data_IF_526520688656
#
_entry.id   IF_526520688656
#
_cell.length_a   1.000
_cell.length_b   1.000
_cell.length_c   1.000
_cell.angle_alpha   90.00
_cell.angle_beta   90.00
_cell.angle_gamma   90.00
#
_symmetry.space_group_name_H-M   'P 1'
#
loop_
_entity.id
_entity.type
_entity.pdbx_description
1 polymer ?
#
# COMPACT_ATOMS: atom_id res chain seq x y z
N UNK A 1 20.99 6.53 -9.23
CA UNK A 1 20.26 5.28 -10.00
C UNK A 1 19.11 4.85 -9.53
N UNK A 2 18.30 4.99 -10.23
CA UNK A 2 16.52 4.35 -9.72
C UNK A 2 16.88 2.97 -10.19
N UNK A 3 16.22 2.09 -9.46
CA UNK A 3 16.30 0.98 -10.48
C UNK A 3 14.66 0.22 -9.86
N UNK A 4 13.83 -0.02 -10.81
CA UNK A 4 12.59 -0.52 -10.27
C UNK A 4 12.03 -1.29 -9.61
N UNK A 5 11.26 -1.55 -8.95
CA UNK A 5 10.88 -2.29 -8.18
C UNK A 5 9.55 -2.47 -7.86
N UNK A 6 8.99 -3.38 -7.54
CA UNK A 6 7.53 -3.75 -7.06
C UNK A 6 7.33 -4.71 -5.59
N UNK A 7 8.14 -5.49 -5.39
CA UNK A 7 8.36 -6.39 -3.65
C UNK A 7 9.40 -6.03 -2.97
N UNK A 8 10.32 -5.09 -3.28
CA UNK A 8 11.63 -4.46 -2.28
C UNK A 8 10.99 -3.02 -1.44
N UNK A 9 11.10 -3.43 -0.08
CA UNK A 9 11.25 -2.31 0.93
C UNK A 9 12.29 -2.61 1.69
N UNK A 10 12.90 -1.24 2.04
CA UNK A 10 14.41 -0.62 2.75
C UNK A 10 13.73 -0.65 4.40
N UNK A 11 12.79 -1.05 4.42
CA UNK A 11 12.34 -1.48 6.11
C UNK A 11 12.05 -2.97 6.34
N UNK A 12 12.05 -3.84 5.17
CA UNK A 12 11.52 -5.13 4.82
C UNK A 12 12.56 -6.35 4.67
N UNK A 13 12.54 -7.56 4.68
CA UNK A 13 13.28 -8.45 4.12
C UNK A 13 13.26 -8.56 2.95
N UNK A 14 14.14 -9.33 2.45
CA UNK A 14 14.22 -9.13 0.93
C UNK A 14 13.79 -10.69 0.53
N UNK A 15 12.93 -10.71 -0.47
CA UNK A 15 12.12 -11.61 -1.32
C UNK A 15 12.82 -11.62 -2.71
N UNK A 16 12.59 -10.84 -3.67
CA UNK A 16 13.49 -10.98 -5.07
C UNK A 16 12.13 -11.26 -5.71
N UNK A 17 10.86 -11.36 -5.02
CA UNK A 17 9.56 -11.75 -6.02
C UNK A 17 9.42 -11.45 -7.59
N UNK A 18 9.43 -9.91 -7.60
CA UNK A 18 8.68 -9.17 -8.72
C UNK A 18 9.74 -9.79 -9.61
N UNK A 19 11.15 -9.63 -10.09
CA UNK A 19 11.90 -9.65 -10.60
C UNK A 19 12.00 -8.35 -11.49
N UNK A 20 11.38 -7.43 -11.09
CA UNK A 20 11.95 -6.14 -11.99
C UNK A 20 12.97 -5.09 -11.80
N UNK A 21 13.49 -5.28 -10.59
CA UNK A 21 15.17 -4.85 -10.78
C UNK A 21 16.15 -5.54 -11.43
N UNK A 22 16.06 -6.28 -12.49
CA UNK A 22 17.16 -7.03 -13.06
C UNK A 22 17.95 -5.98 -13.50
N UNK A 23 19.39 -6.35 -13.39
CA UNK A 23 20.48 -5.39 -13.89
C UNK A 23 21.60 -6.76 -14.30
N UNK A 24 22.17 -5.59 -15.85
CA UNK A 24 22.99 -6.91 -16.10
C UNK A 24 24.56 -6.36 -15.94
N UNK A 25 25.35 -7.53 -15.07
CA UNK A 25 26.90 -7.69 -14.85
C UNK A 25 27.41 -8.47 -15.84
N UNK A 26 28.62 -7.74 -16.35
CA UNK A 26 29.63 -8.41 -17.00
C UNK A 26 29.63 -10.05 -16.56
N UNK A 27 30.04 -10.35 -15.42
CA UNK A 27 30.17 -11.27 -14.98
C UNK A 27 29.56 -12.65 -14.45
N UNK A 28 27.57 -12.05 -14.34
CA UNK A 28 26.95 -12.89 -13.77
C UNK A 28 25.74 -12.65 -14.68
N UNK A 29 25.59 -11.80 -16.01
CA UNK A 29 24.59 -11.79 -16.80
C UNK A 29 23.29 -10.63 -16.17
N UNK A 30 22.39 -11.47 -16.45
CA UNK A 30 21.10 -10.90 -15.75
C UNK A 30 20.90 -11.09 -14.17
N UNK A 31 20.51 -10.39 -13.34
CA UNK A 31 20.79 -10.35 -11.77
C UNK A 31 19.89 -9.53 -11.46
N UNK A 32 19.04 -9.91 -10.04
CA UNK A 32 18.52 -9.15 -9.29
C UNK A 32 19.23 -8.21 -8.47
N UNK A 33 18.58 -6.81 -8.56
CA UNK A 33 19.68 -5.80 -7.65
C UNK A 33 19.19 -6.10 -5.73
N UNK A 34 17.85 -6.42 -6.00
CA UNK A 34 17.38 -6.43 -4.21
C UNK A 34 17.99 -7.44 -3.83
N UNK A 35 18.70 -8.24 -4.38
CA UNK A 35 19.34 -9.42 -3.78
C UNK A 35 20.81 -10.22 -4.16
N UNK A 36 21.33 -9.43 -5.15
CA UNK A 36 22.47 -9.63 -5.21
C UNK A 36 23.67 -8.42 -4.61
N UNK A 37 24.91 -8.85 -4.23
CA UNK A 37 25.66 -8.64 -2.95
C UNK A 37 26.65 -7.39 -4.07
N UNK A 38 26.74 -6.62 -3.62
CA UNK A 38 27.64 -5.57 -4.84
C UNK A 38 29.13 -6.37 -4.19
N UNK A 39 30.42 -6.86 -4.99
CA UNK A 39 31.47 -6.41 -5.00
C UNK A 39 32.88 -5.61 -5.44
N UNK A 40 33.56 -5.57 -5.15
CA UNK A 40 34.63 -4.34 -5.48
C UNK A 40 35.00 -5.04 -6.69
N UNK A 41 34.64 -3.60 -7.97
CA UNK A 41 35.27 -3.81 -9.24
C UNK A 41 34.03 -3.90 -10.09
N UNK A 42 32.74 -4.18 -9.23
CA UNK A 42 31.69 -4.65 -10.10
C UNK A 42 31.25 -3.98 -10.90
N UNK A 43 30.87 -3.96 -12.24
CA UNK A 43 30.38 -3.07 -13.56
C UNK A 43 29.08 -3.44 -13.25
N UNK A 44 28.37 -2.57 -13.25
CA UNK A 44 26.00 -2.98 -13.19
C UNK A 44 26.21 -1.92 -14.28
N UNK A 45 25.34 -2.48 -15.64
CA UNK A 45 24.53 -1.63 -16.44
C UNK A 45 23.38 -1.82 -16.26
N UNK A 46 22.31 -0.61 -15.48
CA UNK A 46 20.77 -0.48 -15.41
C UNK A 46 19.65 -0.64 -16.29
N UNK A 47 20.40 -0.29 -17.68
CA UNK A 47 19.46 -0.33 -18.84
C UNK A 47 20.17 -0.14 -20.46
N UNK A 48 20.81 -1.52 -20.07
CA UNK A 48 20.92 -2.40 -21.20
C UNK A 48 19.60 -2.41 -22.08
N UNK A 49 19.97 -2.82 -23.51
CA UNK A 49 18.87 -3.89 -24.25
C UNK A 49 18.02 -5.01 -23.33
N UNK A 50 18.83 -5.76 -23.28
CA UNK A 50 18.71 -7.17 -22.24
C UNK A 50 18.14 -6.67 -21.21
N UNK A 51 18.49 -5.97 -20.51
CA UNK A 51 17.69 -5.72 -19.15
C UNK A 51 16.17 -4.69 -19.04
N UNK A 52 16.17 -3.78 -20.83
CA UNK A 52 14.60 -2.97 -20.52
C UNK A 52 13.96 -4.67 -21.33
N UNK A 53 14.40 -4.82 -22.12
CA UNK A 53 13.78 -6.35 -22.68
C UNK A 53 12.95 -7.09 -21.66
N UNK A 54 14.45 -7.62 -20.57
CA UNK A 54 13.05 -8.67 -19.66
C UNK A 54 12.41 -8.11 -18.58
N UNK A 55 12.31 -6.53 -18.48
CA UNK A 55 11.60 -5.92 -17.58
C UNK A 55 10.65 -5.99 -18.06
N UNK A 56 10.42 -5.45 -19.68
CA UNK A 56 9.15 -5.66 -20.25
C UNK A 56 8.44 -6.94 -20.53
N UNK A 57 8.79 -7.81 -20.52
CA UNK A 57 8.70 -9.24 -20.69
C UNK A 57 8.06 -9.76 -18.96
N UNK A 58 8.64 -9.61 -18.05
CA UNK A 58 8.51 -9.46 -16.96
C UNK A 58 6.76 -8.54 -16.25
N UNK A 59 7.31 -7.77 -16.40
CA UNK A 59 6.10 -6.27 -16.47
C UNK A 59 4.38 -6.92 -17.44
N UNK A 60 5.11 -7.62 -18.45
CA UNK A 60 3.86 -8.40 -19.54
C UNK A 60 2.87 -9.69 -18.61
N UNK A 61 4.31 -10.20 -18.37
CA UNK A 61 3.51 -11.50 -17.39
C UNK A 61 2.73 -11.01 -16.03
N UNK A 62 3.21 -9.93 -15.36
CA UNK A 62 2.04 -9.29 -14.11
C UNK A 62 1.30 -8.78 -14.87
N UNK A 63 1.23 -8.00 -15.60
CA UNK A 63 0.18 -7.88 -16.02
C UNK A 63 -0.99 -8.70 -16.61
N UNK A 64 -0.66 -9.81 -17.00
CA UNK A 64 -1.30 -10.83 -17.89
C UNK A 64 -2.28 -11.40 -17.00
N UNK A 65 -1.74 -11.66 -15.49
CA UNK A 65 -2.82 -12.00 -14.33
C UNK A 65 -3.36 -11.05 -13.78
N UNK A 66 -3.28 -9.49 -13.83
CA UNK A 66 -3.97 -8.25 -13.31
C UNK A 66 -4.62 -7.83 -14.16
N UNK A 67 -6.38 -7.71 -13.13
CA UNK A 67 -7.38 -6.97 -13.85
C UNK A 67 -7.27 -5.74 -13.80
N UNK A 68 -7.39 -5.56 -15.43
CA UNK A 68 -6.76 -3.45 -15.68
C UNK A 68 -8.07 -2.89 -15.85
N UNK A 69 -8.26 -2.61 -14.92
CA UNK A 69 -9.50 -1.20 -14.88
C UNK A 69 -9.14 -0.22 -14.03
N UNK A 70 -8.28 0.19 -14.12
CA UNK A 70 -7.15 1.23 -13.86
C UNK A 70 -8.29 2.86 -13.85
N UNK A 71 -9.27 3.08 -14.73
CA UNK A 71 -9.80 4.27 -15.04
C UNK A 71 -11.14 4.08 -13.60
N UNK A 72 -11.45 2.85 -13.16
CA UNK A 72 -12.31 2.46 -12.09
C UNK A 72 -11.59 2.34 -10.70
N UNK A 73 -10.41 1.97 -11.10
CA UNK A 73 -9.34 1.52 -9.45
C UNK A 73 -9.33 2.40 -8.27
N UNK A 74 -9.77 2.19 -7.14
CA UNK A 74 -9.24 3.28 -6.52
C UNK A 74 -7.53 4.02 -6.39
N UNK A 75 -6.63 2.93 -6.74
CA UNK A 75 -5.40 2.93 -6.85
C UNK A 75 -4.47 3.90 -7.98
N UNK A 76 -5.92 4.53 -8.69
CA UNK A 76 -5.31 5.13 -10.02
C UNK A 76 -4.87 6.31 -9.92
N UNK A 77 -3.39 6.47 -10.27
CA UNK A 77 -2.36 7.73 -10.09
C UNK A 77 -1.60 7.42 -8.80
N UNK A 78 -1.65 6.17 -8.16
CA UNK A 78 -0.96 6.10 -6.89
C UNK A 78 -0.97 4.15 -7.08
N UNK A 79 -0.39 3.88 -8.13
CA UNK A 79 -0.29 2.42 -8.37
C UNK A 79 0.95 2.04 -8.87
N UNK A 80 1.81 1.34 -8.57
CA UNK A 80 3.34 1.49 -9.13
C UNK A 80 3.33 0.34 -9.70
N UNK A 81 2.41 -0.75 -10.03
CA UNK A 81 2.53 -1.55 -11.52
C UNK A 81 1.76 -0.51 -12.65
N UNK A 82 1.15 -0.03 -12.37
CA UNK A 82 0.37 1.53 -13.83
C UNK A 82 2.04 2.40 -14.18
N UNK A 83 2.11 2.53 -12.81
CA UNK A 83 3.71 3.70 -13.15
C UNK A 83 4.54 2.65 -14.38
N UNK A 84 4.85 1.81 -13.95
CA UNK A 84 6.05 1.12 -14.73
C UNK A 84 5.03 0.16 -16.10
N UNK A 85 4.26 -0.11 -16.31
CA UNK A 85 2.97 -0.30 -17.27
C UNK A 85 2.68 1.30 -18.92
N UNK A 86 3.25 2.27 -17.87
CA UNK A 86 2.94 3.52 -18.54
C UNK A 86 4.60 3.45 -19.28
N UNK A 87 5.06 3.38 -18.12
CA UNK A 87 7.11 4.23 -18.55
C UNK A 87 7.28 3.16 -19.55
N UNK A 88 6.82 1.41 -19.59
CA UNK A 88 7.17 0.62 -20.53
C UNK A 88 6.75 0.34 -21.92
N UNK A 89 5.61 1.07 -21.95
CA UNK A 89 5.08 1.28 -23.19
C UNK A 89 3.81 0.07 -22.70
N UNK A 90 2.99 -0.35 -21.84
CA UNK A 90 2.35 -1.94 -21.94
C UNK A 90 1.13 -1.55 -21.39
N UNK A 91 -0.10 -1.20 -22.75
CA UNK A 91 -1.49 -0.41 -22.55
C UNK A 91 -2.67 -1.95 -22.57
N UNK A 92 -1.92 -3.13 -22.56
CA UNK A 92 -2.41 -4.91 -22.26
C UNK A 92 -1.10 -5.70 -22.47
N UNK A 93 -1.47 -7.03 -22.18
CA UNK A 93 -0.78 -7.79 -21.98
C UNK A 93 -0.71 -8.81 -23.10
N UNK A 94 0.18 -9.31 -23.82
CA UNK A 94 0.57 -9.63 -24.96
C UNK A 94 -0.04 -11.45 -24.65
N UNK A 95 -0.05 -11.71 -23.29
CA UNK A 95 -0.49 -12.87 -22.89
C UNK A 95 -2.09 -13.31 -23.22
N UNK A 96 -2.55 -13.93 -23.72
CA UNK A 96 -3.79 -14.15 -23.68
C UNK A 96 -4.20 -14.67 -22.45
N UNK A 97 -4.98 -14.43 -21.61
CA UNK A 97 -6.05 -14.43 -20.90
C UNK A 97 -6.71 -15.99 -20.68
N UNK A 98 -6.01 -16.83 -21.45
CA UNK A 98 -6.68 -18.75 -21.73
C UNK A 98 -7.05 -19.35 -20.51
N UNK A 99 -6.05 -19.07 -19.73
CA UNK A 99 -6.26 -19.59 -18.39
C UNK A 99 -6.85 -18.97 -16.58
N UNK A 100 -7.07 -17.38 -17.25
CA UNK A 100 -7.10 -16.73 -16.26
C UNK A 100 -9.12 -16.49 -16.19
N UNK A 101 -10.13 -17.44 -16.44
CA UNK A 101 -11.22 -17.44 -16.46
C UNK A 101 -11.54 -18.27 -15.19
N UNK A 102 -10.60 -18.92 -14.39
CA UNK A 102 -11.05 -19.68 -13.03
C UNK A 102 -10.02 -18.76 -11.84
N UNK A 103 -9.96 -17.88 -12.17
CA UNK A 103 -9.05 -16.89 -10.73
C UNK A 103 -9.99 -15.76 -10.97
N UNK A 104 -11.19 -16.14 -10.88
CA UNK A 104 -12.08 -15.10 -9.86
C UNK A 104 -12.01 -15.01 -8.29
N UNK A 105 -11.61 -14.14 -7.15
CA UNK A 105 -11.66 -14.20 -5.99
C UNK A 105 -12.72 -13.53 -5.47
N UNK A 106 -13.44 -13.63 -4.49
CA UNK A 106 -14.04 -12.43 -3.17
C UNK A 106 -13.40 -11.62 -2.93
N UNK A 107 -14.17 -10.67 -2.83
CA UNK A 107 -13.43 -9.38 -2.23
C UNK A 107 -13.62 -9.76 -0.32
N UNK A 108 -12.46 -9.46 0.60
CA UNK A 108 -12.24 -9.47 1.38
C UNK A 108 -12.98 -7.49 1.81
N UNK A 109 -14.06 -7.91 2.25
CA UNK A 109 -14.58 -6.44 2.84
C UNK A 109 -15.71 -6.48 3.96
N UNK A 110 -15.16 -7.23 5.11
CA UNK A 110 -15.70 -7.89 5.69
C UNK A 110 -15.92 -6.60 7.28
N UNK A 111 -15.19 -5.87 7.12
CA UNK A 111 -15.04 -4.44 7.64
C UNK A 111 -14.35 -3.22 6.85
N UNK A 112 -15.25 -2.09 8.43
CA UNK A 112 -15.12 -1.05 7.72
C UNK A 112 -14.08 0.06 7.53
N UNK A 113 -12.81 -0.84 7.42
CA UNK A 113 -11.23 -0.07 7.18
C UNK A 113 -10.63 -0.24 6.30
N UNK A 114 -10.36 -1.80 5.93
CA UNK A 114 -9.50 -2.39 4.78
C UNK A 114 -10.59 -3.25 3.55
N UNK A 115 -10.43 -3.20 2.29
CA UNK A 115 -10.84 -4.11 1.70
C UNK A 115 -9.43 -4.50 0.57
N UNK A 116 -9.43 -5.78 0.49
CA UNK A 116 -9.01 -6.83 0.18
C UNK A 116 -9.29 -7.22 -1.49
N UNK A 117 -8.72 -7.10 -2.43
CA UNK A 117 -9.30 -7.73 -3.92
C UNK A 117 -8.34 -8.63 -4.73
N UNK A 118 -7.90 -9.18 -4.35
CA UNK A 118 -7.12 -10.48 -4.40
C UNK A 118 -6.74 -10.77 -5.79
N UNK A 119 -7.79 -9.95 -7.15
CA UNK A 119 -7.94 -10.25 -8.60
C UNK A 119 -7.04 -9.06 -8.70
N UNK A 120 -6.64 -7.37 -8.31
CA UNK A 120 -5.75 -7.46 -7.97
C UNK A 120 -4.32 -7.45 -7.64
N UNK A 121 -4.32 -8.48 -6.87
CA UNK A 121 -3.12 -8.73 -6.24
C UNK A 121 -1.80 -9.62 -7.42
N UNK A 122 -0.55 -8.62 -7.11
CA UNK A 122 0.54 -9.56 -7.68
C UNK A 122 1.62 -10.44 -7.11
N UNK A 123 0.94 -10.47 -5.87
CA UNK A 123 1.80 -11.47 -5.01
C UNK A 123 2.92 -11.21 -4.72
N UNK A 124 3.03 -9.82 -4.39
CA UNK A 124 4.45 -9.57 -4.12
C UNK A 124 5.28 -9.50 -2.45
N UNK A 125 4.29 -10.27 -1.74
CA UNK A 125 4.48 -10.18 -0.42
C UNK A 125 4.77 -8.92 0.45
N UNK A 126 4.09 -7.92 -0.16
CA UNK A 126 4.91 -6.81 0.64
C UNK A 126 3.96 -6.63 2.46
N UNK A 127 2.59 -6.71 1.95
CA UNK A 127 1.98 -6.25 3.22
C UNK A 127 1.82 -7.78 4.06
N UNK A 128 2.26 -9.09 3.67
CA UNK A 128 2.97 -9.72 4.76
C UNK A 128 3.36 -9.86 5.41
N UNK A 129 4.99 -9.58 4.84
CA UNK A 129 5.75 -9.36 5.53
C UNK A 129 6.04 -7.77 6.37
N UNK A 130 5.60 -6.35 5.55
CA UNK A 130 4.83 -5.67 6.84
C UNK A 130 4.15 -6.26 7.90
N UNK A 131 3.26 -6.95 7.66
CA UNK A 131 2.22 -7.58 8.62
C UNK A 131 3.24 -8.26 10.08
N UNK A 132 4.03 -8.87 9.55
CA UNK A 132 4.83 -10.10 10.66
C UNK A 132 6.10 -9.51 10.77
N UNK A 133 7.23 -8.85 10.02
CA UNK A 133 8.17 -8.23 10.48
C UNK A 133 8.11 -7.08 11.20
N UNK A 134 7.31 -5.61 11.15
CA UNK A 134 6.97 -4.41 11.41
C UNK A 134 6.13 -4.19 12.43
N UNK A 135 4.93 -4.90 11.87
CA UNK A 135 3.36 -4.82 13.15
C UNK A 135 3.21 -6.11 13.92
N UNK A 136 4.22 -7.04 13.70
CA UNK A 136 4.10 -8.49 14.22
C UNK A 136 2.71 -9.17 14.86
N UNK A 137 2.09 -8.74 13.59
CA UNK A 137 0.26 -9.40 13.93
C UNK A 137 0.03 -10.63 13.11
N UNK A 138 0.56 -11.15 11.84
CA UNK A 138 0.76 -12.58 11.54
C UNK A 138 -0.67 -12.83 11.48
N UNK A 139 -1.36 -11.56 10.64
CA UNK A 139 -3.03 -11.54 10.15
C UNK A 139 -2.91 -12.09 9.40
N UNK A 140 -2.04 -12.00 7.58
CA UNK A 140 -2.69 -12.16 6.43
C UNK A 140 -1.22 -13.06 6.32
N UNK A 141 -1.31 -14.01 5.22
CA UNK A 141 0.09 -14.55 4.80
C UNK A 141 -0.88 -15.07 3.58
N UNK A 142 -0.02 -16.13 2.15
CA UNK A 142 -0.18 -16.90 1.36
C UNK A 142 -1.26 -17.74 1.42
N UNK A 143 -2.13 -17.50 1.33
CA UNK A 143 -2.87 -19.10 1.47
C UNK A 143 -3.76 -19.73 0.17
N UNK A 144 -3.38 -21.12 0.06
CA UNK A 144 -3.97 -22.16 -1.40
C UNK A 144 -2.27 -22.00 -2.24
N UNK A 145 -2.57 -22.82 -3.26
CA UNK A 145 -1.37 -22.69 -4.04
C UNK A 145 -1.04 -22.66 -5.37
N UNK A 146 -0.49 -22.85 -6.15
CA UNK A 146 -0.66 -22.14 -7.72
C UNK A 146 -1.22 -21.67 -8.37
N UNK A 147 -2.20 -21.46 -9.30
CA UNK A 147 -3.14 -20.46 -9.70
C UNK A 147 -3.94 -19.81 -8.37
N UNK A 148 -4.34 -20.44 -7.44
CA UNK A 148 -5.36 -20.45 -6.73
C UNK A 148 -4.52 -19.58 -5.10
N UNK A 149 -3.25 -19.28 -5.11
CA UNK A 149 -2.48 -18.79 -4.81
C UNK A 149 -3.45 -17.43 -4.05
N UNK A 150 -3.29 -16.73 -3.64
CA UNK A 150 -3.98 -15.69 -2.65
C UNK A 150 -3.24 -14.96 -1.48
N UNK A 151 -3.47 -13.67 -1.22
CA UNK A 151 -3.51 -13.68 0.21
C UNK A 151 -4.67 -13.31 1.23
N UNK A 152 -4.58 -13.93 2.41
CA UNK A 152 -5.91 -14.28 3.23
C UNK A 152 -5.61 -14.50 4.22
N UNK A 153 -6.71 -14.21 5.54
CA UNK A 153 -6.32 -14.60 6.74
C UNK A 153 -6.40 -16.26 7.22
N UNK A 154 -5.86 -16.45 8.26
CA UNK A 154 -5.99 -17.82 9.04
C UNK A 154 -7.40 -18.27 8.46
N UNK A 155 -7.93 -19.71 7.94
CA UNK A 155 -9.07 -19.95 7.55
C UNK A 155 -9.61 -19.24 6.20
N UNK A 156 -9.22 -18.45 5.69
CA UNK A 156 -9.39 -17.31 4.50
C UNK A 156 -11.19 -16.68 5.16
N UNK A 157 -11.36 -16.54 6.50
CA UNK A 157 -12.67 -15.94 6.91
C UNK A 157 -12.41 -14.77 7.36
N UNK A 158 -11.68 -13.78 6.76
CA UNK A 158 -11.66 -12.37 6.42
C UNK A 158 -11.08 -11.57 7.41
N UNK A 159 -10.82 -10.32 7.90
CA UNK A 159 -9.84 -9.61 8.70
C UNK A 159 -10.24 -9.28 9.39
N UNK A 160 -12.09 -9.23 9.98
CA UNK A 160 -12.79 -9.00 11.08
C UNK A 160 -12.59 -10.09 12.25
N UNK A 161 -12.44 -11.69 11.05
CA UNK A 161 -12.88 -12.62 11.85
C UNK A 161 -12.46 -12.56 13.79
N UNK A 162 -13.55 -13.40 14.53
CA UNK A 162 -12.40 -13.68 15.85
C UNK A 162 -11.58 -14.58 16.12
N UNK A 163 -10.64 -15.33 14.81
CA UNK A 163 -9.39 -15.92 14.70
C UNK A 163 -8.65 -14.44 14.01
N UNK A 164 -8.94 -13.51 13.52
CA UNK A 164 -7.63 -12.71 13.07
C UNK A 164 -7.10 -12.14 13.85
N UNK A 165 -5.52 -12.20 13.81
CA UNK A 165 -4.61 -11.49 14.44
C UNK A 165 -4.64 -9.40 13.81
N UNK A 166 -5.39 -9.44 12.94
CA UNK A 166 -5.61 -8.28 12.78
C UNK A 166 -5.72 -6.83 13.52
N UNK A 167 -5.26 -5.76 13.77
CA UNK A 167 -5.27 -4.77 14.54
C UNK A 167 -5.65 -3.47 13.82
N UNK A 168 -6.09 -3.66 12.41
CA UNK A 168 -6.73 -2.48 11.61
C UNK A 168 -5.46 -1.16 11.48
N UNK A 169 -4.18 -1.74 11.66
CA UNK A 169 -3.20 -0.49 11.61
C UNK A 169 -3.00 0.17 10.03
N UNK A 170 -3.59 -0.81 8.93
CA UNK A 170 -3.28 -0.30 7.44
C UNK A 170 -2.04 -0.03 7.43
N UNK A 171 -1.01 -0.80 7.52
CA UNK A 171 0.62 -1.10 6.52
C UNK A 171 0.48 -1.96 5.40
N UNK A 172 -0.65 -2.79 5.68
CA UNK A 172 -0.57 -4.02 4.54
C UNK A 172 -1.04 -2.28 3.24
N UNK A 173 -2.08 -1.43 3.72
CA UNK A 173 -2.60 -0.80 2.28
C UNK A 173 -0.91 -0.20 2.32
N UNK A 174 -0.77 0.43 2.84
CA UNK A 174 0.27 1.72 2.81
C UNK A 174 1.56 0.96 2.04
N UNK A 175 2.00 -0.09 1.96
CA UNK A 175 2.94 -1.34 1.25
C UNK A 175 2.55 -1.80 -0.23
N UNK A 176 1.15 -1.36 -0.31
CA UNK A 176 0.25 -2.45 -1.66
C UNK A 176 0.86 -1.71 -2.39
N UNK A 177 1.88 -1.81 -3.43
CA UNK A 177 2.28 -1.42 -4.92
C UNK A 177 1.10 -1.35 -5.88
N UNK A 178 -0.19 -1.64 -5.57
CA UNK A 178 -1.01 -1.94 -6.29
C UNK A 178 -2.61 -1.51 -6.08
N UNK A 179 -3.68 -1.98 -6.74
CA UNK A 179 -4.93 -1.68 -6.10
C UNK A 179 -5.50 -2.67 -4.90
N UNK A 180 -4.43 -3.84 -4.36
CA UNK A 180 -5.48 -4.96 -4.40
C UNK A 180 -5.74 -4.85 -2.80
N UNK A 181 -5.05 -3.66 -2.19
CA UNK A 181 -5.49 -3.11 -0.61
C UNK A 181 -5.72 -2.04 -0.61
N UNK A 182 -7.12 -1.87 0.01
CA UNK A 182 -7.22 -0.32 -0.73
C UNK A 182 -8.40 0.31 0.78
N UNK A 183 -8.17 1.42 1.56
CA UNK A 183 -9.06 1.89 2.61
C UNK A 183 -10.70 2.38 1.99
N UNK A 184 -11.19 1.22 3.09
CA UNK A 184 -12.97 1.84 2.86
C UNK A 184 -13.24 3.05 2.95
N UNK A 185 -12.89 3.55 3.78
CA UNK A 185 -13.00 5.20 4.27
C UNK A 185 -13.35 6.23 3.38
N UNK A 186 -11.89 6.20 2.38
CA UNK A 186 -11.52 6.84 1.52
C UNK A 186 -12.18 6.89 0.40
N UNK A 187 -12.85 5.51 0.03
CA UNK A 187 -13.38 4.84 -1.42
C UNK A 187 -14.31 6.42 -1.69
N UNK A 188 -14.34 6.64 -3.24
CA UNK A 188 -14.85 7.71 -4.20
C UNK A 188 -14.68 8.94 -3.56
N UNK A 189 -13.85 9.15 -2.89
CA UNK A 189 -13.64 10.88 -2.66
C UNK A 189 -12.73 11.35 -3.20
N UNK A 190 -11.99 10.93 -3.93
CA UNK A 190 -10.83 11.41 -5.25
C UNK A 190 -9.79 10.75 -5.57
N UNK A 191 -8.93 10.87 -6.76
CA UNK A 191 -7.60 10.57 -7.08
C UNK A 191 -6.94 10.98 -6.15
N UNK A 192 -5.41 10.22 -5.83
CA UNK A 192 -4.45 10.82 -5.38
C UNK A 192 -3.88 12.11 -5.70
N UNK A 193 -3.86 11.90 -7.37
CA UNK A 193 -3.44 13.52 -7.48
C UNK A 193 -4.69 14.79 -7.05
N UNK A 194 -5.72 14.28 -6.65
CA UNK A 194 -6.80 15.67 -6.38
C UNK A 194 -6.21 15.76 -4.00
N UNK A 195 -5.54 14.99 -3.84
CA UNK A 195 -5.18 15.30 -2.84
C UNK A 195 -3.89 16.27 -2.01
N UNK A 196 -3.79 16.83 -1.56
CA UNK A 196 -3.06 18.01 -1.06
C UNK A 196 -2.74 17.21 0.55
N UNK A 197 -1.18 16.86 0.38
CA UNK A 197 -0.67 16.33 1.68
C UNK A 197 -0.20 17.27 2.38
N UNK A 198 -0.20 16.87 3.94
CA UNK A 198 0.34 17.56 5.29
C UNK A 198 0.60 16.41 6.61
N UNK A 199 2.36 16.36 6.67
CA UNK A 199 2.55 15.79 7.76
C UNK A 199 2.14 16.26 8.88
N UNK A 200 1.74 15.36 10.39
CA UNK A 200 1.19 15.74 11.38
C UNK A 200 1.87 15.02 12.01
N UNK A 201 1.84 15.35 13.69
CA UNK A 201 1.98 14.45 15.13
C UNK A 201 0.71 13.99 15.30
N UNK A 202 0.76 12.63 15.46
CA UNK A 202 -0.58 12.03 15.91
C UNK A 202 -1.23 12.81 17.25
N UNK A 203 -2.20 12.95 17.72
CA UNK A 203 -2.50 13.49 18.69
C UNK A 203 -2.81 12.23 19.64
N UNK A 204 -2.78 11.25 19.31
CA UNK A 204 -3.56 10.36 20.58
C UNK A 204 -3.09 9.54 21.68
N UNK A 205 -1.93 9.58 21.55
CA UNK A 205 -0.57 8.63 22.63
C UNK A 205 0.96 9.21 22.45
N UNK A 206 1.62 9.28 23.23
CA UNK A 206 2.74 9.75 24.15
C UNK A 206 4.12 9.20 23.08
N UNK A 207 3.61 8.20 21.71
CA UNK A 207 4.64 7.62 20.84
C UNK A 207 4.76 8.90 19.78
N UNK A 208 4.30 9.72 19.65
CA UNK A 208 3.94 10.81 18.59
C UNK A 208 4.35 10.67 16.73
N UNK A 209 4.21 9.54 16.52
CA UNK A 209 3.76 9.40 15.55
C UNK A 209 3.51 10.40 14.05
N UNK A 210 4.52 10.36 13.47
CA UNK A 210 4.64 11.61 12.06
C UNK A 210 3.06 10.53 11.04
N UNK A 211 2.22 11.64 10.40
CA UNK A 211 1.08 11.00 10.09
C UNK A 211 0.96 12.04 8.42
N UNK A 212 0.98 11.08 7.49
CA UNK A 212 0.20 11.71 5.97
C UNK A 212 -1.16 12.08 5.76
N UNK A 213 -1.72 13.79 6.37
CA UNK A 213 -3.13 13.51 5.70
C UNK A 213 -2.98 14.06 4.02
N UNK A 214 -3.94 13.36 4.05
CA UNK A 214 -4.38 13.25 2.74
C UNK A 214 -5.71 14.58 2.23
N UNK A 215 -5.59 15.00 1.98
CA UNK A 215 -6.92 16.33 2.46
C UNK A 215 -7.32 16.92 1.15
N UNK A 216 -8.55 16.83 0.93
CA UNK A 216 -9.81 17.38 -0.01
C UNK A 216 -10.52 18.03 0.62
N UNK A 217 -10.69 19.15 0.03
CA UNK A 217 -12.07 20.61 0.26
C UNK A 217 -12.10 20.59 1.87
N UNK A 218 -10.73 20.41 2.18
CA UNK A 218 -10.51 20.91 3.67
C UNK A 218 -11.27 20.15 4.77
N UNK A 219 -11.20 18.86 3.85
CA UNK A 219 -11.20 17.20 5.06
C UNK A 219 -10.46 16.55 4.69
N UNK A 220 -9.82 15.97 5.66
CA UNK A 220 -9.37 14.57 5.86
C UNK A 220 -9.95 13.35 5.14
N UNK A 221 -9.50 13.15 4.31
CA UNK A 221 -9.89 12.09 3.31
C UNK A 221 -9.16 10.92 3.78
N UNK A 222 -8.00 10.58 4.36
CA UNK A 222 -7.33 9.15 4.24
C UNK A 222 -6.15 10.08 4.82
N UNK A 223 -5.57 9.09 5.92
CA UNK A 223 -4.61 9.00 6.56
C UNK A 223 -2.99 8.02 6.14
N UNK A 224 -2.60 8.42 5.42
CA UNK A 224 -0.96 8.05 4.89
C UNK A 224 0.33 7.53 6.05
N UNK A 225 1.38 6.97 5.55
CA UNK A 225 2.32 6.65 5.99
C UNK A 225 3.49 7.89 5.59
N UNK A 226 4.35 8.60 6.56
CA UNK A 226 5.70 9.14 6.92
C UNK A 226 6.98 8.41 6.64
N UNK A 227 7.64 7.45 6.10
CA UNK A 227 8.98 6.75 6.02
C UNK A 227 10.11 7.73 5.99
N UNK A 228 10.44 7.93 7.23
CA UNK A 228 11.39 8.61 7.18
C UNK A 228 12.31 8.10 8.68
N UNK A 229 13.15 8.31 8.73
CA UNK A 229 14.71 8.34 9.76
C UNK A 229 14.62 9.03 10.59
N UNK A 230 14.85 8.73 12.20
CA UNK A 230 14.83 9.45 13.32
C UNK A 230 13.52 9.95 13.40
N UNK A 231 12.23 9.12 12.88
CA UNK A 231 11.44 9.16 13.34
C UNK A 231 10.43 8.35 14.26
N UNK A 232 9.58 8.61 15.14
CA UNK A 232 9.10 7.46 16.17
C UNK A 232 9.09 6.07 15.26
N UNK A 233 8.21 6.27 14.29
CA UNK A 233 7.56 5.14 13.25
C UNK A 233 8.33 5.54 11.63
N UNK A 234 9.64 4.82 12.53
CA UNK A 234 10.38 5.09 10.53
C UNK A 234 9.39 4.15 9.09
N UNK A 235 9.44 3.09 9.35
CA UNK A 235 8.82 2.17 8.54
C UNK A 235 7.16 2.54 8.03
N UNK A 236 7.10 3.95 8.79
CA UNK A 236 5.31 4.56 8.48
C UNK A 236 4.40 3.85 9.20
N UNK A 237 5.10 3.36 10.32
CA UNK A 237 3.80 2.60 11.58
C UNK A 237 2.95 3.34 12.02
N UNK A 238 1.60 3.05 11.85
CA UNK A 238 0.70 3.53 13.01
C UNK A 238 -0.25 2.67 13.10
N UNK A 239 -1.07 3.11 14.72
CA UNK A 239 -2.53 2.36 14.51
C UNK A 239 -3.76 2.81 14.15
N UNK A 240 -4.45 1.73 14.19
CA UNK A 240 -5.72 2.24 14.22
C UNK A 240 -6.75 3.32 14.42
N UNK A 241 -6.07 4.17 15.32
CA UNK A 241 -6.45 5.54 15.54
C UNK A 241 -6.01 6.38 14.57
N UNK A 242 -4.71 6.77 15.02
CA UNK A 242 -3.80 7.24 14.03
C UNK A 242 -4.12 7.28 12.50
N UNK A 243 -4.24 5.96 12.19
CA UNK A 243 -4.96 5.48 10.81
C UNK A 243 -6.98 6.33 10.46
N UNK A 244 -7.12 5.49 11.40
CA UNK A 244 -8.76 5.84 11.33
C UNK A 244 -9.50 6.97 11.74
N UNK A 245 -8.83 7.04 13.00
CA UNK A 245 -9.42 8.09 14.09
C UNK A 245 -9.38 9.33 13.95
N UNK A 246 -8.64 10.01 12.93
CA UNK A 246 -8.78 11.56 12.78
C UNK A 246 -10.57 12.47 12.26
N UNK A 247 -11.07 11.47 11.95
CA UNK A 247 -12.53 12.25 11.72
C UNK A 247 -13.05 13.27 12.99
N UNK A 248 -12.99 13.15 13.95
CA UNK A 248 -12.87 14.63 15.06
C UNK A 248 -12.54 15.37 14.73
N UNK A 249 -11.47 15.98 13.73
CA UNK A 249 -10.98 16.77 13.39
C UNK A 249 -12.06 18.19 12.51
N UNK A 250 -12.91 17.58 11.92
CA UNK A 250 -13.91 17.69 10.90
C UNK A 250 -15.60 17.58 11.63
N UNK A 251 -15.54 16.59 12.75
CA UNK A 251 -17.22 16.39 13.37
C UNK A 251 -18.04 17.15 13.74
N UNK A 252 -19.11 17.28 13.11
CA UNK A 252 -19.69 18.60 13.69
C UNK A 252 -20.14 18.76 15.19
N UNK A 253 -20.03 18.04 15.74
CA UNK A 253 -20.01 17.96 17.61
C UNK A 253 -18.74 18.49 18.35
N UNK A 254 -17.91 18.93 17.12
CA UNK A 254 -16.50 19.48 18.22
C UNK A 254 -16.51 21.25 18.10
N UNK A 255 -16.31 20.76 19.47
CA UNK A 255 -16.14 22.61 20.28
C UNK A 255 -15.19 23.27 19.00
N UNK A 256 -15.80 24.00 18.40
CA UNK A 256 -14.61 25.14 17.82
C UNK A 256 -14.77 26.56 18.79
N UNK A 257 -15.55 27.25 19.33
CA UNK A 257 -15.35 27.98 20.12
C UNK A 257 -15.64 27.96 21.84
N UNK A 258 -15.15 28.50 22.76
CA UNK A 258 -15.38 29.02 24.17
C UNK A 258 -16.85 28.64 24.16
N UNK A 259 -17.25 27.91 25.64
CA UNK A 259 -18.71 27.35 25.73
C UNK A 259 -18.64 27.69 27.22
N UNK A 260 -19.46 28.38 28.21
CA UNK A 260 -20.15 29.10 29.26
C UNK A 260 -21.78 27.83 29.82
N UNK A 261 -21.62 27.39 30.60
CA UNK A 261 -22.91 27.05 30.84
C UNK A 261 -23.48 27.98 31.76
N UNK A 262 -24.81 28.89 30.55
CA UNK A 262 -25.98 29.82 31.21
C UNK A 262 -27.12 29.13 31.59
N UNK A 263 -27.94 29.03 32.82
CA UNK A 263 -29.45 28.91 32.95
C UNK A 263 -29.56 27.10 32.65
N UNK A 264 -28.36 26.39 32.56
CA UNK A 264 -28.47 25.00 32.65
C UNK A 264 -28.07 24.45 30.99
N UNK A 265 -27.66 25.44 30.29
CA UNK A 265 -27.40 25.31 28.74
C UNK A 265 -25.91 25.71 28.51
N UNK A 266 -25.11 25.14 27.30
CA UNK A 266 -23.94 25.36 27.27
C UNK A 266 -24.16 26.75 25.61
N UNK A 267 -23.95 27.73 26.45
CA UNK A 267 -23.76 28.98 25.23
C UNK A 267 -22.24 29.63 24.58
N UNK A 268 -21.85 29.42 23.62
CA UNK A 268 -20.35 30.12 22.19
C UNK A 268 -20.98 31.55 23.42
N UNK A 269 -19.43 31.85 23.65
CA UNK A 269 -18.54 32.87 24.16
C UNK A 269 -17.82 32.64 23.32
N UNK A 270 -16.96 34.52 23.32
CA UNK A 270 -15.56 34.40 22.71
C UNK A 270 -14.68 34.41 23.97
N UNK A 271 -13.40 35.10 24.00
CA UNK A 271 -12.37 35.01 24.65
C UNK A 271 -12.35 36.19 25.84
N UNK A 272 -12.88 37.06 25.38
CA UNK A 272 -13.04 38.32 25.75
C UNK A 272 -14.23 38.17 27.01
#
# INVERSE_FOLDING_TARGET
IQIPTLCYDPYLSITGACRMCMVETDNNGLVTACSTPVTDGMNIQTHSEKVEERRKEILDLLVSDHDIECMTCEADGNCALQDLAYEYGLDESSYKKESASDRIFDFYKDNEFIELDPNKCILCGKCIRVDQEVQCSDAIDFIERGFQTKVGTTFDEGLDSERSTCVFCGQCVEMCPTGALTYIPSKNKGRSKDFRTEVTTCPYCGVGCQLELRIKDDEIVEVGSVYRDNTPNPAGEACVKGRFGLEFVSHPDRLKKPMIKKEGELKEVDWE
#
